data_IF_203609101350
#
_entry.id   IF_203609101350
#
_cell.length_a   1.000
_cell.length_b   1.000
_cell.length_c   1.000
_cell.angle_alpha   90.00
_cell.angle_beta   90.00
_cell.angle_gamma   90.00
#
_symmetry.space_group_name_H-M   'P 1'
#
loop_
_entity.id
_entity.type
_entity.pdbx_description
1 polymer ?
#
# COMPACT_ATOMS: atom_id res chain seq x y z
N UNK A 1 -17.29 7.15 0.08
CA UNK A 1 -16.89 6.93 1.86
C UNK A 1 -15.42 6.99 2.14
N UNK A 2 -14.66 7.96 2.56
CA UNK A 2 -13.52 8.45 2.93
C UNK A 2 -12.82 7.05 3.74
N UNK A 3 -11.99 5.81 2.42
CA UNK A 3 -11.72 5.12 3.70
C UNK A 3 -10.53 5.30 4.48
N UNK A 4 -9.60 6.57 4.81
CA UNK A 4 -8.95 6.61 5.95
C UNK A 4 -9.71 7.48 7.09
N UNK A 5 -10.86 8.01 6.83
CA UNK A 5 -11.91 8.78 7.85
C UNK A 5 -12.31 7.27 8.24
N UNK A 6 -13.28 6.63 7.95
CA UNK A 6 -14.22 5.41 7.96
C UNK A 6 -12.82 4.05 8.80
N UNK A 7 -11.85 4.22 8.77
CA UNK A 7 -10.63 3.48 9.70
C UNK A 7 -10.21 4.06 10.74
N UNK A 8 -10.52 5.39 10.74
CA UNK A 8 -9.35 5.53 12.07
C UNK A 8 -11.03 6.55 12.88
N UNK A 9 -11.80 6.24 12.48
CA UNK A 9 -13.42 6.43 13.45
C UNK A 9 -13.51 5.08 14.05
N UNK A 10 -13.49 3.88 13.23
CA UNK A 10 -13.38 2.67 13.34
C UNK A 10 -12.34 2.54 14.85
N UNK A 11 -11.37 3.16 14.72
CA UNK A 11 -10.41 2.70 15.99
C UNK A 11 -10.58 3.39 16.86
N UNK A 12 -11.14 4.55 16.64
CA UNK A 12 -11.33 5.71 18.15
C UNK A 12 -12.89 5.13 18.89
N UNK A 13 -13.97 4.27 18.14
CA UNK A 13 -14.53 3.68 18.66
C UNK A 13 -14.81 2.51 18.99
N UNK A 14 -13.84 1.72 18.89
CA UNK A 14 -13.53 0.40 19.11
C UNK A 14 -14.01 0.18 20.78
N UNK A 15 -15.20 -1.21 20.80
CA UNK A 15 -15.91 -1.29 21.80
C UNK A 15 -14.93 -1.46 22.90
N UNK A 16 -13.68 -2.33 23.19
CA UNK A 16 -12.77 -2.26 24.10
C UNK A 16 -11.80 -1.12 24.41
N UNK A 17 -11.96 -0.01 24.98
CA UNK A 17 -11.30 0.47 25.45
C UNK A 17 -9.52 0.70 25.26
N UNK A 18 -9.55 -0.37 25.53
CA UNK A 18 -8.01 -1.33 25.80
C UNK A 18 -7.48 -1.23 24.08
N UNK A 19 -8.49 -0.90 23.08
CA UNK A 19 -7.67 -1.44 21.85
C UNK A 19 -7.70 0.04 20.96
N UNK A 20 -8.12 1.22 21.58
CA UNK A 20 -8.55 2.20 20.96
C UNK A 20 -7.09 3.05 21.07
N UNK A 21 -6.31 3.85 20.58
CA UNK A 21 -5.32 4.62 20.25
C UNK A 21 -5.60 5.83 21.07
N UNK A 22 -4.58 6.03 21.51
CA UNK A 22 -4.23 7.12 22.27
C UNK A 22 -4.45 8.96 21.34
N UNK A 23 -4.66 10.04 21.53
CA UNK A 23 -4.81 10.95 21.13
C UNK A 23 -3.71 11.71 19.92
N UNK A 24 -2.87 10.67 20.39
CA UNK A 24 -1.38 11.35 20.19
C UNK A 24 -0.82 10.29 18.94
N UNK A 25 -1.59 9.17 18.70
CA UNK A 25 -1.64 8.38 17.84
C UNK A 25 -2.27 8.21 16.72
N UNK A 26 -3.80 8.73 17.07
CA UNK A 26 -4.94 9.28 16.36
C UNK A 26 -3.86 10.19 15.30
N UNK A 27 -3.28 11.23 16.07
CA UNK A 27 -2.66 12.52 15.15
C UNK A 27 -1.76 12.10 13.99
N UNK A 28 -1.22 10.77 14.53
CA UNK A 28 -0.29 10.15 13.15
C UNK A 28 -0.91 9.03 11.88
N UNK A 29 -2.15 9.10 12.23
CA UNK A 29 -3.26 8.25 10.85
C UNK A 29 -2.85 9.19 9.70
N UNK A 30 -3.09 8.43 8.87
CA UNK A 30 -3.08 8.81 7.18
C UNK A 30 -4.09 10.01 6.92
N UNK A 31 -5.09 9.86 8.00
CA UNK A 31 -6.58 10.90 7.51
C UNK A 31 -5.84 12.27 7.51
N UNK A 32 -4.83 12.58 8.59
CA UNK A 32 -4.40 14.21 8.60
C UNK A 32 -2.99 14.30 8.33
N UNK A 33 -2.38 13.36 6.68
CA UNK A 33 -1.32 13.53 6.02
C UNK A 33 -1.49 14.29 5.51
N UNK A 34 -0.84 15.36 4.64
CA UNK A 34 -0.89 16.03 3.60
C UNK A 34 -0.33 14.75 2.44
N UNK A 35 -0.41 15.40 0.89
CA UNK A 35 -0.48 14.10 -0.05
C UNK A 35 1.00 14.08 -0.30
N UNK A 36 1.96 15.42 0.14
CA UNK A 36 3.44 14.49 -0.15
C UNK A 36 3.90 13.76 1.15
N UNK A 37 3.09 13.55 2.35
CA UNK A 37 3.70 12.85 3.22
C UNK A 37 2.93 11.49 3.02
N UNK A 38 2.18 11.01 2.35
CA UNK A 38 1.09 9.87 1.74
C UNK A 38 1.96 9.28 0.79
N UNK A 39 2.53 10.03 -0.81
CA UNK A 39 3.31 9.86 -1.42
C UNK A 39 4.16 9.06 -1.07
N UNK A 40 5.44 10.06 -0.17
CA UNK A 40 6.52 9.45 0.15
C UNK A 40 6.30 8.17 0.89
N UNK A 41 4.94 7.80 2.06
CA UNK A 41 4.82 6.98 2.45
C UNK A 41 4.44 5.44 1.27
N UNK A 42 4.09 5.92 0.43
CA UNK A 42 3.54 4.59 -0.25
C UNK A 42 4.83 4.14 -1.22
N UNK A 43 5.58 5.41 -1.68
CA UNK A 43 7.31 5.02 -2.29
C UNK A 43 8.22 4.42 -1.03
N UNK A 44 7.94 4.49 0.32
CA UNK A 44 8.72 3.82 1.16
C UNK A 44 8.53 2.56 1.13
N UNK A 45 7.19 1.95 1.23
CA UNK A 45 6.30 1.20 1.27
C UNK A 45 6.65 0.04 0.21
N UNK A 46 6.54 0.73 -1.04
CA UNK A 46 7.29 0.25 -2.39
C UNK A 46 8.76 -0.76 -2.22
N UNK A 47 9.80 0.27 -1.71
CA UNK A 47 11.23 0.29 -1.94
C UNK A 47 11.22 -0.92 -0.84
N UNK A 48 10.60 -0.82 0.45
CA UNK A 48 10.49 -2.14 1.25
C UNK A 48 10.24 -3.09 1.07
N UNK A 49 9.25 -3.28 0.13
CA UNK A 49 8.66 -4.99 -0.53
C UNK A 49 9.63 -5.04 -1.49
N UNK A 50 10.72 -4.09 -2.38
CA UNK A 50 11.13 -4.19 -3.53
C UNK A 50 12.41 -4.99 -3.05
N UNK A 51 13.05 -4.78 -2.48
CA UNK A 51 14.34 -5.28 -1.33
C UNK A 51 13.75 -6.68 -1.23
N UNK A 52 12.82 -6.97 -0.69
CA UNK A 52 12.36 -8.57 -0.82
C UNK A 52 12.35 -9.66 -2.24
N UNK A 53 12.37 -10.80 -1.78
CA UNK A 53 12.65 -11.30 -2.20
C UNK A 53 11.24 -11.85 -2.91
N UNK A 54 10.74 -12.55 -4.58
CA UNK A 54 9.38 -12.54 -4.55
C UNK A 54 8.95 -13.42 -3.63
N UNK A 55 9.76 -14.20 -3.02
CA UNK A 55 8.59 -15.78 -2.83
C UNK A 55 8.92 -15.89 -1.14
N UNK A 56 10.02 -14.59 -0.69
CA UNK A 56 9.86 -14.73 0.73
C UNK A 56 8.48 -14.49 1.25
N UNK A 57 8.92 -14.87 2.61
CA UNK A 57 7.53 -14.93 3.73
C UNK A 57 7.05 -13.49 3.59
N UNK A 58 7.56 -12.51 3.85
CA UNK A 58 7.37 -11.27 3.86
C UNK A 58 6.26 -10.88 3.02
N UNK A 59 6.81 -10.57 1.52
CA UNK A 59 6.00 -10.65 0.13
C UNK A 59 4.66 -11.75 -0.11
N UNK A 60 5.25 -13.26 0.77
CA UNK A 60 3.72 -14.13 0.33
C UNK A 60 2.24 -13.63 1.30
N UNK A 61 2.97 -12.92 2.73
CA UNK A 61 2.53 -12.40 4.02
C UNK A 61 1.56 -11.27 3.38
N UNK A 62 2.01 -10.14 2.91
CA UNK A 62 1.71 -9.00 2.26
C UNK A 62 0.49 -9.33 0.98
N UNK A 63 0.86 -9.90 -0.04
CA UNK A 63 0.04 -10.76 -0.79
C UNK A 63 -1.10 -11.20 -0.73
N UNK A 64 -1.40 -12.18 1.15
CA UNK A 64 -2.57 -12.72 0.91
C UNK A 64 -2.82 -11.92 2.04
N UNK A 65 -2.64 -11.25 2.59
CA UNK A 65 -3.43 -10.04 3.35
C UNK A 65 -4.40 -9.03 2.49
N UNK A 66 -3.41 -8.70 1.42
CA UNK A 66 -3.82 -7.72 0.36
C UNK A 66 -5.16 -8.38 -0.75
N UNK A 67 -4.90 -9.63 -1.05
CA UNK A 67 -6.23 -10.28 -1.37
C UNK A 67 -7.24 -10.21 -0.56
N UNK A 68 -7.24 -11.07 0.69
CA UNK A 68 -8.07 -11.12 1.54
C UNK A 68 -9.08 -9.82 2.08
N UNK A 69 -8.38 -8.70 1.95
CA UNK A 69 -8.73 -7.37 2.19
C UNK A 69 -9.55 -6.87 1.17
N UNK A 70 -9.29 -7.79 -0.33
CA UNK A 70 -10.16 -6.64 -1.36
C UNK A 70 -9.34 -5.80 -2.03
N UNK A 71 -7.97 -5.11 -1.74
CA UNK A 71 -7.32 -4.13 -1.69
C UNK A 71 -6.95 -3.85 -3.19
N UNK A 72 -7.36 -4.71 -4.32
CA UNK A 72 -7.29 -4.38 -5.44
C UNK A 72 -8.72 -5.14 -6.23
N UNK A 73 -9.41 -3.99 -6.38
CA UNK A 73 -10.53 -4.77 -7.21
C UNK A 73 -10.63 -5.64 -8.55
N UNK A 74 -11.31 -6.90 -8.28
CA UNK A 74 -11.43 -8.16 -8.83
C UNK A 74 -10.12 -8.78 -9.39
N UNK A 75 -9.26 -8.81 -7.97
CA UNK A 75 -7.34 -8.99 -8.53
C UNK A 75 -6.92 -8.54 -9.68
N UNK A 76 -6.97 -7.67 -10.02
CA UNK A 76 -6.58 -6.81 -11.59
C UNK A 76 -6.90 -5.73 -11.56
N UNK A 77 -5.72 -5.24 -10.93
CA UNK A 77 -5.06 -3.56 -10.86
C UNK A 77 -5.27 -3.25 -11.93
N UNK A 78 -4.57 -3.35 -13.06
CA UNK A 78 -4.50 -3.15 -14.15
C UNK A 78 -5.83 -3.16 -15.35
N UNK A 79 -6.34 -3.68 -15.39
CA UNK A 79 -8.19 -3.45 -15.54
C UNK A 79 -8.52 -1.92 -15.29
N UNK A 80 -8.20 -1.38 -14.40
CA UNK A 80 -8.59 0.11 -13.65
C UNK A 80 -7.58 1.36 -14.28
N UNK A 81 -6.57 0.77 -14.93
CA UNK A 81 -5.75 1.69 -15.45
C UNK A 81 -6.05 1.85 -17.43
N UNK A 82 -6.50 3.55 -18.14
CA UNK A 82 -6.55 3.22 -19.24
C UNK A 82 -5.12 2.52 -19.75
N UNK A 83 -5.67 2.34 -21.59
CA UNK A 83 -5.01 1.82 -22.00
C UNK A 83 -3.35 2.48 -22.49
N UNK A 84 -3.65 3.65 -22.49
CA UNK A 84 -2.18 4.43 -22.75
C UNK A 84 -1.31 4.15 -22.11
N UNK A 85 -2.26 4.46 -20.66
CA UNK A 85 -0.93 4.53 -19.43
C UNK A 85 -0.22 2.74 -19.36
N UNK A 86 -1.32 1.83 -20.18
CA UNK A 86 -0.65 0.17 -19.80
C UNK A 86 0.58 0.10 -20.90
N UNK A 87 0.47 0.74 -21.80
CA UNK A 87 1.03 0.67 -23.16
C UNK A 87 2.80 1.60 -22.97
N UNK A 88 2.49 2.32 -22.09
CA UNK A 88 3.77 3.33 -21.44
C UNK A 88 4.52 1.81 -20.31
N UNK A 89 3.74 1.42 -19.35
CA UNK A 89 3.97 0.52 -18.49
C UNK A 89 4.54 -0.73 -19.30
N UNK A 90 4.20 -1.32 -20.04
CA UNK A 90 4.80 -2.67 -20.66
C UNK A 90 6.28 -2.27 -21.30
N UNK A 91 6.40 -1.06 -21.72
CA UNK A 91 7.83 -0.91 -22.45
C UNK A 91 8.91 -1.20 -21.67
N UNK A 92 9.06 -1.24 -20.14
CA UNK A 92 10.25 -1.52 -19.44
C UNK A 92 10.49 -2.93 -18.37
N UNK A 93 8.27 -3.25 -18.15
CA UNK A 93 8.62 -4.25 -17.71
C UNK A 93 7.22 -4.94 -17.68
N UNK A 94 7.42 -5.75 -17.41
CA UNK A 94 5.69 -6.84 -17.20
C UNK A 94 5.36 -6.91 -15.50
N UNK A 95 4.26 -6.15 -14.95
CA UNK A 95 3.57 -5.95 -14.26
C UNK A 95 2.95 -7.34 -14.09
N UNK A 96 2.41 -8.11 -12.69
CA UNK A 96 1.36 -8.71 -12.45
C UNK A 96 0.31 -8.21 -12.28
N UNK A 97 -1.10 -7.89 -12.35
CA UNK A 97 -2.13 -7.40 -12.18
C UNK A 97 -2.67 -7.71 -11.19
N UNK A 98 -2.54 -8.78 -9.97
CA UNK A 98 -3.05 -9.41 -8.82
C UNK A 98 -2.32 -8.79 -7.71
N UNK A 99 -0.77 -8.66 -7.86
CA UNK A 99 0.17 -8.02 -7.55
C UNK A 99 -0.12 -6.49 -6.50
N UNK A 100 0.11 -6.52 -5.32
CA UNK A 100 -0.15 -4.99 -4.78
C UNK A 100 1.08 -4.65 -4.38
N UNK A 101 2.05 -5.65 -4.41
CA UNK A 101 3.64 -5.14 -4.49
C UNK A 101 3.87 -4.35 -5.87
N UNK A 102 3.42 -4.96 -6.70
CA UNK A 102 3.46 -4.26 -8.65
C UNK A 102 2.68 -3.29 -8.59
N UNK A 103 1.62 -2.49 -8.16
CA UNK A 103 0.56 -1.51 -8.00
C UNK A 103 1.74 -0.28 -7.29
N UNK A 104 2.26 -0.70 -6.12
CA UNK A 104 2.69 -0.02 -4.99
C UNK A 104 3.63 0.63 -6.25
N UNK A 105 4.89 -0.31 -7.08
CA UNK A 105 5.86 -0.01 -7.79
C UNK A 105 5.90 0.66 -9.38
N UNK A 106 4.44 0.57 -9.71
CA UNK A 106 4.15 1.26 -10.39
C UNK A 106 3.90 2.70 -10.02
N UNK A 107 3.18 3.17 -8.58
CA UNK A 107 3.32 4.66 -8.15
C UNK A 107 4.50 5.16 -7.82
N UNK A 108 4.86 4.46 -7.42
CA UNK A 108 6.60 5.09 -7.20
C UNK A 108 7.12 5.11 -8.55
N UNK A 109 7.37 4.41 -9.25
CA UNK A 109 8.01 4.54 -10.38
C UNK A 109 7.44 5.84 -11.06
N UNK A 110 5.98 5.90 -11.54
CA UNK A 110 5.75 7.28 -11.93
C UNK A 110 5.97 8.28 -10.99
N UNK A 111 5.87 8.31 -9.85
CA UNK A 111 5.63 9.62 -9.31
C UNK A 111 7.29 9.97 -9.34
N UNK A 112 8.45 8.85 -8.96
CA UNK A 112 9.96 9.42 -9.55
C UNK A 112 10.28 10.11 -10.99
N UNK A 113 9.36 9.32 -12.07
CA UNK A 113 9.67 9.69 -13.21
C UNK A 113 8.53 10.88 -13.64
N UNK A 114 7.77 11.52 -13.01
CA UNK A 114 6.26 12.19 -13.29
C UNK A 114 7.39 13.27 -14.35
N UNK A 115 8.06 13.88 -14.45
CA UNK A 115 8.75 14.89 -15.47
C UNK A 115 8.89 14.32 -17.02
N UNK A 116 9.30 13.07 -17.05
CA UNK A 116 9.39 12.44 -17.84
C UNK A 116 8.13 11.97 -18.85
N UNK A 117 6.98 11.57 -18.19
CA UNK A 117 6.14 10.99 -18.34
C UNK A 117 5.68 12.08 -19.60
N UNK A 118 5.22 11.63 -20.73
CA UNK A 118 4.19 12.42 -21.93
C UNK A 118 3.17 13.46 -21.42
N UNK A 119 2.71 14.26 -22.07
CA UNK A 119 1.90 14.85 -21.45
C UNK A 119 0.25 14.77 -21.37
N UNK A 120 0.02 13.35 -22.14
CA UNK A 120 -1.61 12.55 -22.43
C UNK A 120 -1.43 12.07 -20.62
N UNK A 121 0.08 11.65 -20.56
CA UNK A 121 0.18 11.13 -19.01
C UNK A 121 -0.16 11.70 -18.04
N UNK A 122 0.81 12.71 -18.17
CA UNK A 122 0.71 13.41 -16.66
C UNK A 122 -0.69 14.01 -16.82
N UNK A 123 -1.74 14.46 -18.04
CA UNK A 123 -2.98 14.71 -17.41
C UNK A 123 -3.70 14.14 -17.04
N UNK A 124 -3.78 12.61 -17.36
CA UNK A 124 -4.64 11.68 -17.05
C UNK A 124 -4.21 11.29 -15.41
N UNK A 125 -2.81 11.45 -15.04
CA UNK A 125 -2.56 11.07 -13.81
C UNK A 125 -3.26 12.81 -12.87
N UNK A 126 -3.21 13.60 -13.08
CA UNK A 126 -3.40 15.46 -13.01
C UNK A 126 -1.78 15.16 -12.13
N UNK A 127 -1.70 16.51 -11.91
CA UNK A 127 -0.65 16.94 -11.24
C UNK A 127 -0.22 16.64 -9.64
N UNK A 128 0.99 16.20 -9.57
CA UNK A 128 1.85 15.61 -8.55
C UNK A 128 1.77 17.28 -7.15
N UNK A 129 1.63 16.73 -6.25
CA UNK A 129 1.19 15.54 -5.40
C UNK A 129 -0.03 15.03 -5.15
N UNK A 130 -1.23 16.28 -5.15
CA UNK A 130 -2.34 15.76 -4.86
C UNK A 130 -3.18 15.41 -6.39
N UNK A 131 -3.19 15.42 -7.55
CA UNK A 131 -4.29 15.16 -8.23
C UNK A 131 -3.53 13.34 -8.70
N UNK A 132 -2.48 13.89 -9.10
CA UNK A 132 -1.64 11.96 -8.89
C UNK A 132 -1.89 11.21 -7.68
N UNK A 133 -2.20 11.37 -6.61
CA UNK A 133 -2.72 10.97 -5.08
C UNK A 133 -4.59 10.52 -4.95
N UNK A 134 -4.99 11.29 -6.21
CA UNK A 134 -6.23 11.46 -6.16
C UNK A 134 -6.54 10.40 -7.32
N UNK A 135 -5.50 10.27 -8.12
CA UNK A 135 -5.62 9.36 -9.30
C UNK A 135 -5.68 7.66 -8.86
N UNK A 136 -4.72 7.65 -8.04
CA UNK A 136 -4.71 6.31 -7.38
C UNK A 136 -5.86 6.03 -6.21
N UNK A 137 -6.12 7.08 -5.54
CA UNK A 137 -7.06 6.91 -4.44
C UNK A 137 -8.08 6.33 -4.58
N UNK A 138 -8.90 6.86 -5.96
CA UNK A 138 -10.06 6.89 -6.22
C UNK A 138 -10.88 5.09 -6.68
N UNK A 139 -9.54 4.95 -7.84
CA UNK A 139 -9.29 3.18 -7.94
C UNK A 139 -8.94 2.19 -7.00
N UNK A 140 -8.28 2.71 -5.95
CA UNK A 140 -7.74 1.80 -5.14
C UNK A 140 -7.95 2.67 -3.51
N UNK A 141 -9.31 2.80 -2.93
CA UNK A 141 -9.83 3.39 -2.20
C UNK A 141 -8.95 3.00 -1.00
N UNK A 142 -9.11 1.77 -0.73
CA UNK A 142 -8.08 1.25 0.72
C UNK A 142 -7.17 0.81 0.55
N UNK A 143 -6.06 1.48 -0.95
CA UNK A 143 -4.30 1.11 -1.09
C UNK A 143 -3.65 1.50 0.27
N UNK A 144 -3.85 2.97 1.10
CA UNK A 144 -3.19 3.55 2.10
C UNK A 144 -3.67 3.01 3.72
N UNK A 145 -4.84 3.24 3.48
CA UNK A 145 -4.87 2.53 4.54
C UNK A 145 -4.78 1.20 5.09
N UNK A 146 -4.76 0.16 4.55
CA UNK A 146 -4.33 -1.24 4.41
C UNK A 146 -2.82 -1.48 4.47
N UNK A 147 -2.19 -0.64 3.58
CA UNK A 147 -0.58 -0.92 3.58
C UNK A 147 -0.49 -0.06 5.20
N UNK A 148 -0.48 1.17 5.19
CA UNK A 148 -0.44 1.79 6.87
C UNK A 148 -0.54 0.52 7.87
N UNK A 149 -1.92 -0.10 8.14
CA UNK A 149 -2.37 -0.85 8.93
C UNK A 149 -1.10 -2.33 8.98
N UNK A 150 -1.04 -2.64 7.73
CA UNK A 150 -0.06 -3.95 7.92
C UNK A 150 1.17 -3.37 8.27
N UNK A 151 1.90 -2.05 7.75
CA UNK A 151 2.96 -1.83 8.39
C UNK A 151 2.95 -1.59 9.52
N UNK A 152 2.07 -0.96 10.01
CA UNK A 152 1.80 -0.73 11.75
C UNK A 152 1.95 -1.68 12.64
N UNK A 153 1.57 -2.83 11.89
CA UNK A 153 1.23 -3.92 12.69
C UNK A 153 2.55 -4.84 12.94
N UNK A 154 3.28 -4.76 11.34
CA UNK A 154 4.54 -5.87 11.48
C UNK A 154 5.92 -5.28 11.49
N UNK A 155 5.42 -3.92 10.94
CA UNK A 155 6.87 -3.06 11.02
C UNK A 155 6.78 -1.87 11.15
N UNK A 156 6.10 -1.19 12.67
CA UNK A 156 6.10 -0.26 13.25
C UNK A 156 7.57 0.17 13.47
N UNK A 157 8.15 -0.70 14.06
CA UNK A 157 9.68 -0.70 14.72
C UNK A 157 10.52 -0.44 13.26
N UNK A 158 10.12 -1.01 12.17
CA UNK A 158 11.60 -0.95 10.85
C UNK A 158 12.10 0.05 10.41
N UNK A 159 13.33 0.57 10.29
CA UNK A 159 13.82 1.69 9.69
C UNK A 159 12.82 2.46 8.91
N UNK A 160 12.58 1.80 7.86
CA UNK A 160 11.71 2.16 6.97
C UNK A 160 10.31 3.25 7.60
N UNK A 161 9.63 2.06 8.76
CA UNK A 161 8.42 2.32 9.02
C UNK A 161 8.79 3.45 10.29
N UNK A 162 9.48 3.34 10.61
CA UNK A 162 9.23 4.05 12.41
C UNK A 162 9.40 5.72 12.38
N UNK A 163 9.35 6.10 11.44
CA UNK A 163 8.72 7.54 11.13
C UNK A 163 7.67 8.02 11.06
N UNK A 164 6.50 6.90 10.79
CA UNK A 164 5.24 7.00 10.82
C UNK A 164 4.71 6.76 11.74
N UNK A 165 5.28 5.73 12.81
CA UNK A 165 5.35 5.31 13.91
C UNK A 165 5.70 5.81 15.06
N UNK A 166 5.59 7.07 15.42
CA UNK A 166 6.82 7.80 16.64
C UNK A 166 6.38 7.66 17.48
N UNK A 167 5.01 7.14 18.09
CA UNK A 167 4.48 6.25 19.24
C UNK A 167 4.17 5.25 19.19
N UNK A 168 4.67 4.13 18.22
CA UNK A 168 4.42 3.01 18.51
C UNK A 168 3.29 2.42 17.57
N UNK A 169 3.23 1.20 17.10
CA UNK A 169 2.03 0.68 16.38
C UNK A 169 0.54 0.84 17.32
N UNK A 170 0.62 1.38 18.33
CA UNK A 170 -0.90 1.26 19.16
C UNK A 170 -1.08 0.15 19.48
N UNK A 171 -2.58 -0.08 19.96
CA UNK A 171 -3.27 -1.26 20.37
C UNK A 171 -3.73 -1.87 19.09
N UNK A 172 -3.66 -3.28 19.35
CA UNK A 172 -3.93 -3.82 17.78
C UNK A 172 -4.47 -5.11 17.83
N UNK A 173 -6.01 -5.07 16.90
CA UNK A 173 -6.56 -6.10 17.35
C UNK A 173 -5.76 -7.58 17.35
N UNK A 174 -5.96 -8.55 17.62
CA UNK A 174 -5.76 -9.82 17.64
C UNK A 174 -6.42 -10.20 16.03
N UNK A 175 -5.33 -10.59 15.23
CA UNK A 175 -5.78 -11.36 13.79
C UNK A 175 -6.41 -12.76 14.11
N UNK A 176 -6.99 -13.19 13.24
CA UNK A 176 -7.05 -15.10 13.16
C UNK A 176 -5.51 -14.85 12.48
N UNK A 177 -4.91 -15.22 12.74
CA UNK A 177 -3.49 -15.53 11.97
C UNK A 177 -4.23 -16.83 10.99
N UNK A 178 -4.26 -16.46 9.76
CA UNK A 178 -4.64 -17.76 8.46
C UNK A 178 -2.68 -18.48 8.55
N UNK A 179 -3.10 -19.70 8.08
CA UNK A 179 -1.93 -20.13 7.91
C UNK A 179 -1.28 -19.57 6.14
N UNK A 180 -0.49 -19.38 6.33
CA UNK A 180 -0.11 -19.18 4.73
C UNK A 180 0.38 -20.14 4.36
N UNK A 181 0.00 -20.78 2.74
CA UNK A 181 1.00 -22.19 3.09
C UNK A 181 1.75 -21.40 1.92
N UNK A 182 3.08 -21.69 2.60
CA UNK A 182 4.45 -20.88 1.68
C UNK A 182 4.46 -22.28 1.02
N UNK A 183 5.08 -22.04 -0.36
CA UNK A 183 5.22 -23.00 -1.42
C UNK A 183 6.38 -24.09 -1.09
N UNK A 184 6.29 -25.09 -1.21
CA UNK A 184 7.92 -25.73 -0.83
C UNK A 184 8.71 -25.43 -1.87
N UNK A 185 10.31 -25.40 -0.92
CA UNK A 185 11.16 -24.80 -1.80
C UNK A 185 11.53 -25.46 -2.89
N UNK A 186 11.24 -25.23 -4.55
CA UNK A 186 11.70 -26.09 -5.40
C UNK A 186 13.45 -26.45 -5.08
N UNK A 187 13.50 -27.87 -4.46
CA UNK A 187 14.45 -28.30 -4.54
C UNK A 187 15.39 -28.94 -5.72
N UNK A 188 16.30 -28.61 -5.98
CA UNK A 188 17.12 -29.10 -7.30
C UNK A 188 16.99 -30.54 -7.72
N UNK A 189 15.87 -31.04 -8.73
CA UNK A 189 15.64 -32.26 -8.68
C UNK A 189 17.66 -32.89 -8.89
N UNK A 190 17.57 -34.20 -8.06
CA UNK A 190 19.02 -34.93 -7.97
C UNK A 190 19.43 -35.41 -9.31
#
# INVERSE_FOLDING_TARGET
INSEATDMVKQMLHPDPKLRPTAAQILEHPYFWDANKRIRYLKDASDFFEFEKPNSEVVLRFEAYAERAGVIPNMNWVAQLPEELLSDLNKFRKYNGSKLRDLLRVIRNKAHHYRDLPPEAQATFGQLPEGFLDYFKTRFPDLLTFTWNYARRHYAIDKVFSEYFPYGSGPLEPIDEFVIVLPEPNLPAA
#
